data_IF_672837297282
#
_entry.id   IF_672837297282
#
_cell.length_a   1.000
_cell.length_b   1.000
_cell.length_c   1.000
_cell.angle_alpha   90.00
_cell.angle_beta   90.00
_cell.angle_gamma   90.00
#
_symmetry.space_group_name_H-M   'P 1'
#
loop_
_entity.id
_entity.type
_entity.pdbx_description
1 polymer ?
#
# COMPACT_ATOMS: atom_id res chain seq x y z
N UNK A 1 -7.38 -9.49 64.92
CA UNK A 1 -7.39 -10.49 63.29
C UNK A 1 -7.74 -9.59 62.22
N UNK A 2 -6.59 -9.25 61.60
CA UNK A 2 -6.77 -7.95 60.11
C UNK A 2 -7.48 -8.98 59.09
N UNK A 3 -8.17 -8.62 58.52
CA UNK A 3 -8.94 -9.25 57.49
C UNK A 3 -8.00 -9.18 56.20
N UNK A 4 -7.72 -9.82 55.27
CA UNK A 4 -6.93 -10.08 54.13
C UNK A 4 -7.52 -9.16 52.86
N UNK A 5 -5.93 -8.30 52.72
CA UNK A 5 -6.63 -7.38 51.59
C UNK A 5 -6.37 -7.99 50.32
N UNK A 6 -7.62 -7.94 49.48
CA UNK A 6 -7.60 -8.57 47.61
C UNK A 6 -7.06 -7.94 47.30
N UNK A 7 -5.93 -8.36 46.38
CA UNK A 7 -4.96 -7.70 45.87
C UNK A 7 -6.24 -7.64 44.32
N UNK A 8 -6.65 -7.10 43.73
CA UNK A 8 -7.06 -6.58 42.63
C UNK A 8 -6.16 -7.05 41.77
N UNK A 9 -5.90 -8.30 40.89
CA UNK A 9 -5.27 -8.21 39.54
C UNK A 9 -5.70 -7.79 38.63
N UNK A 10 -5.62 -6.18 38.54
CA UNK A 10 -5.69 -5.27 36.95
C UNK A 10 -4.81 -6.09 35.62
N UNK A 11 -5.64 -7.19 35.04
CA UNK A 11 -5.18 -7.85 34.15
C UNK A 11 -4.94 -6.26 32.93
N UNK A 12 -3.69 -5.81 32.65
CA UNK A 12 -3.97 -5.28 31.48
C UNK A 12 -4.17 -5.90 30.52
N UNK A 13 -5.01 -5.90 29.71
CA UNK A 13 -5.70 -7.01 28.54
C UNK A 13 -4.43 -5.96 27.60
N UNK A 14 -3.66 -6.71 27.63
CA UNK A 14 -2.62 -6.13 26.23
C UNK A 14 -3.48 -6.36 24.68
N UNK A 15 -3.52 -5.14 24.14
CA UNK A 15 -4.09 -5.36 23.22
C UNK A 15 -3.66 -5.65 22.15
N UNK A 16 -4.50 -6.87 21.09
CA UNK A 16 -3.59 -7.77 20.51
C UNK A 16 -3.00 -6.89 19.63
N UNK A 17 -1.64 -7.18 18.80
CA UNK A 17 -0.97 -6.65 18.11
C UNK A 17 -1.67 -5.82 16.67
N UNK A 18 -2.02 -5.05 16.96
CA UNK A 18 -2.83 -4.44 15.04
C UNK A 18 -2.19 -4.81 14.43
N UNK A 19 -2.77 -5.11 12.82
CA UNK A 19 -2.40 -5.18 11.67
C UNK A 19 -1.78 -3.49 11.32
N UNK A 20 -0.89 -3.41 10.84
CA UNK A 20 -0.36 -2.31 10.16
C UNK A 20 -0.20 -2.27 8.25
N UNK A 21 -0.85 -1.25 8.12
CA UNK A 21 -0.76 -1.20 6.51
C UNK A 21 -0.08 0.04 6.17
N UNK A 22 1.09 -0.26 4.38
CA UNK A 22 1.75 0.62 4.71
C UNK A 22 1.54 0.85 3.33
N UNK A 23 0.75 1.80 2.56
CA UNK A 23 0.64 1.71 0.90
C UNK A 23 0.93 2.73 0.25
N UNK A 24 1.61 2.48 -0.51
CA UNK A 24 2.73 3.30 -1.67
C UNK A 24 1.29 3.54 -2.51
N UNK A 25 1.50 4.68 -2.60
CA UNK A 25 0.08 5.33 -3.68
C UNK A 25 1.15 6.25 -4.64
N UNK A 26 0.58 6.54 -5.46
CA UNK A 26 1.11 7.35 -6.72
C UNK A 26 0.40 7.37 -8.21
N UNK A 27 0.98 8.21 -9.21
CA UNK A 27 -0.05 7.87 -10.57
C UNK A 27 1.14 6.72 -10.91
N UNK A 28 0.90 6.69 -12.53
CA UNK A 28 1.65 5.88 -12.95
C UNK A 28 2.73 6.22 -13.52
N UNK A 29 3.93 5.48 -13.52
CA UNK A 29 5.02 5.61 -13.71
C UNK A 29 5.54 6.33 -12.52
N UNK A 30 4.78 6.18 -11.60
CA UNK A 30 5.99 6.95 -10.40
C UNK A 30 7.26 6.33 -9.92
N UNK A 31 6.40 4.72 -9.99
CA UNK A 31 7.78 3.49 -9.47
C UNK A 31 7.28 2.81 -8.43
N UNK A 32 5.86 2.93 -7.91
CA UNK A 32 5.57 2.16 -6.85
C UNK A 32 5.47 0.53 -6.55
N UNK A 33 5.48 0.16 -7.72
CA UNK A 33 6.03 -1.24 -7.95
C UNK A 33 7.69 -1.39 -7.28
N UNK A 34 8.34 -0.80 -8.29
CA UNK A 34 9.96 -1.01 -7.99
C UNK A 34 10.13 -0.54 -6.53
N UNK A 35 9.42 1.24 -5.95
CA UNK A 35 9.74 1.03 -4.69
C UNK A 35 9.07 0.25 -3.59
N UNK A 36 7.60 -1.05 -4.06
CA UNK A 36 7.56 -1.79 -2.89
C UNK A 36 7.76 -2.98 -3.28
N UNK A 37 8.86 -3.44 -3.75
CA UNK A 37 9.40 -4.56 -4.15
C UNK A 37 11.08 -4.38 -3.40
N UNK A 38 11.59 -3.14 -3.75
CA UNK A 38 12.90 -2.72 -2.89
C UNK A 38 12.57 -2.42 -1.25
N UNK A 39 11.32 -1.72 -1.36
CA UNK A 39 11.15 -2.11 0.25
C UNK A 39 10.72 -3.41 1.09
N UNK A 40 10.05 -4.24 0.38
CA UNK A 40 10.41 -5.64 0.77
C UNK A 40 11.44 -6.74 1.06
N UNK A 41 12.53 -6.09 0.05
CA UNK A 41 13.82 -6.73 0.23
C UNK A 41 14.58 -6.02 1.46
N UNK A 42 14.56 -4.94 1.39
CA UNK A 42 14.90 -4.03 3.13
C UNK A 42 14.51 -4.68 3.95
N UNK A 43 13.31 -5.00 4.29
CA UNK A 43 12.59 -5.64 5.81
C UNK A 43 12.63 -6.87 5.58
N UNK A 44 13.33 -7.76 4.50
CA UNK A 44 13.72 -8.91 4.55
C UNK A 44 15.35 -9.50 4.70
N UNK A 45 16.14 -8.49 4.82
CA UNK A 45 17.33 -8.20 4.96
C UNK A 45 17.55 -7.95 6.35
N UNK A 46 16.65 -7.31 7.12
CA UNK A 46 16.79 -6.85 8.58
C UNK A 46 15.47 -7.84 9.47
N UNK A 47 14.72 -8.96 8.42
CA UNK A 47 14.51 -9.86 9.30
C UNK A 47 12.89 -9.55 9.67
N UNK A 48 12.59 -8.63 9.32
CA UNK A 48 11.46 -8.00 9.64
C UNK A 48 10.25 -8.07 8.82
N UNK A 49 9.07 -9.38 9.95
CA UNK A 49 8.04 -9.98 8.82
C UNK A 49 7.01 -9.07 8.34
N UNK A 50 6.78 -9.38 7.10
CA UNK A 50 6.14 -8.45 6.26
C UNK A 50 5.16 -9.33 5.31
N UNK A 51 4.16 -8.66 4.75
CA UNK A 51 3.63 -9.47 3.03
C UNK A 51 4.23 -8.16 2.27
N UNK A 52 3.82 -8.11 0.75
CA UNK A 52 3.92 -7.17 0.21
C UNK A 52 2.81 -7.62 -0.84
N UNK A 53 1.81 -6.60 -1.59
CA UNK A 53 1.09 -6.96 -2.50
C UNK A 53 1.04 -5.68 -3.45
N UNK A 54 1.17 -5.96 -4.50
CA UNK A 54 0.72 -5.30 -5.93
C UNK A 54 -0.74 -5.18 -6.15
N UNK A 55 -1.26 -4.26 -5.91
CA UNK A 55 -2.56 -4.49 -5.69
C UNK A 55 -3.29 -4.45 -7.28
N UNK A 56 -3.21 -4.02 -7.92
CA UNK A 56 -3.18 -4.20 -9.23
C UNK A 56 -3.36 -5.27 -10.26
N UNK A 57 -2.51 -6.43 -9.49
CA UNK A 57 -2.30 -7.45 -9.88
C UNK A 57 -3.39 -8.55 -9.51
N UNK A 58 -4.04 -8.27 -7.93
CA UNK A 58 -5.09 -9.05 -7.77
C UNK A 58 -6.51 -8.73 -8.72
N UNK A 59 -6.50 -7.45 -9.17
CA UNK A 59 -7.40 -6.91 -10.00
C UNK A 59 -7.81 -6.99 -11.61
N UNK A 60 -6.66 -7.86 -12.01
CA UNK A 60 -6.36 -8.10 -13.35
C UNK A 60 -6.96 -9.49 -13.78
N UNK A 61 -8.27 -9.00 -14.10
CA UNK A 61 -9.64 -9.33 -15.44
C UNK A 61 -10.37 -8.77 -15.59
N UNK A 62 -10.54 -9.96 -16.87
CA UNK A 62 -11.65 -9.30 -18.07
C UNK A 62 -13.20 -10.14 -17.84
N UNK A 63 -13.95 -9.16 -16.91
CA UNK A 63 -14.91 -9.96 -16.55
C UNK A 63 -16.22 -9.69 -17.40
N UNK A 64 -16.84 -10.65 -17.30
CA UNK A 64 -18.45 -10.80 -18.28
C UNK A 64 -19.40 -9.63 -17.75
N UNK A 65 -19.87 -8.82 -19.50
CA UNK A 65 -20.60 -7.66 -19.11
C UNK A 65 -21.60 -7.40 -18.29
N UNK A 66 -21.83 -8.22 -17.78
CA UNK A 66 -23.22 -8.97 -17.11
C UNK A 66 -23.02 -8.98 -15.40
N UNK A 67 -21.49 -8.35 -15.22
CA UNK A 67 -21.09 -8.36 -13.75
C UNK A 67 -20.30 -6.90 -13.27
N UNK A 68 -20.94 -6.70 -12.84
CA UNK A 68 -20.47 -5.05 -12.11
C UNK A 68 -19.81 -5.52 -10.87
N UNK A 69 -18.93 -5.99 -10.64
CA UNK A 69 -18.02 -6.01 -9.29
C UNK A 69 -16.86 -5.26 -9.24
N UNK A 70 -16.84 -3.88 -8.67
CA UNK A 70 -15.85 -3.32 -8.29
C UNK A 70 -15.61 -3.34 -6.51
N UNK A 71 -15.74 -4.28 -6.30
CA UNK A 71 -15.35 -5.37 -5.10
C UNK A 71 -14.28 -6.11 -5.08
N UNK A 72 -14.39 -7.03 -5.99
CA UNK A 72 -13.28 -7.98 -6.75
C UNK A 72 -12.29 -8.11 -5.94
N UNK A 73 -11.41 -7.18 -6.25
CA UNK A 73 -9.95 -6.84 -6.47
C UNK A 73 -9.77 -6.61 -4.72
N UNK A 74 -10.33 -6.15 -3.87
CA UNK A 74 -10.59 -6.19 -2.49
C UNK A 74 -11.36 -7.30 -1.85
N UNK A 75 -12.21 -8.06 -2.35
CA UNK A 75 -12.05 -9.17 -1.75
C UNK A 75 -10.84 -10.37 -1.97
N UNK A 76 -10.48 -10.08 -2.85
CA UNK A 76 -8.92 -10.65 -3.60
C UNK A 76 -7.67 -10.69 -2.37
N UNK A 77 -7.74 -9.52 -2.32
CA UNK A 77 -6.74 -8.95 -1.42
C UNK A 77 -7.51 -9.22 0.52
N UNK A 78 -8.36 -9.01 0.79
CA UNK A 78 -8.57 -9.95 2.27
C UNK A 78 -8.47 -11.34 1.69
N UNK A 79 -8.33 -12.41 0.67
CA UNK A 79 -8.52 -13.49 0.90
C UNK A 79 -6.97 -14.12 1.15
N UNK A 80 -6.16 -12.94 0.06
CA UNK A 80 -4.85 -13.46 0.29
C UNK A 80 -4.20 -12.52 1.53
N UNK A 81 -5.07 -11.78 2.15
CA UNK A 81 -3.91 -11.51 3.72
C UNK A 81 -4.41 -12.29 4.55
N UNK A 82 -5.65 -12.61 4.86
CA UNK A 82 -6.12 -13.68 5.30
C UNK A 82 -5.18 -15.18 5.45
N UNK A 83 -4.96 -15.64 4.36
CA UNK A 83 -4.08 -16.74 4.67
C UNK A 83 -2.38 -16.17 5.13
N UNK A 84 -1.73 -14.85 4.89
CA UNK A 84 -0.36 -14.81 5.82
C UNK A 84 -0.76 -13.96 7.43
N UNK A 85 -2.09 -13.96 7.70
CA UNK A 85 -2.36 -13.45 8.81
C UNK A 85 -2.60 -14.77 9.81
N UNK A 86 -2.48 -15.89 8.63
CA UNK A 86 -2.82 -17.43 9.74
C UNK A 86 -1.76 -17.28 10.01
N UNK A 87 -0.19 -16.91 9.30
CA UNK A 87 1.08 -17.75 9.50
C UNK A 87 1.68 -16.29 10.43
N UNK A 88 0.97 -15.46 11.10
CA UNK A 88 1.25 -14.83 12.40
C UNK A 88 2.15 -13.20 11.60
N UNK A 89 1.53 -13.16 10.36
CA UNK A 89 1.89 -11.95 9.41
C UNK A 89 1.08 -10.89 10.19
N UNK A 90 2.10 -9.21 10.98
CA UNK A 90 1.19 -7.82 10.92
C UNK A 90 1.03 -6.96 10.17
N UNK A 91 2.00 -7.05 9.33
CA UNK A 91 2.55 -5.70 8.44
C UNK A 91 2.82 -6.29 6.89
N UNK A 92 1.51 -5.40 6.34
CA UNK A 92 1.28 -5.42 4.78
C UNK A 92 2.25 -4.29 4.30
N UNK A 93 3.13 -4.30 3.12
CA UNK A 93 3.08 -2.94 2.26
C UNK A 93 2.64 -3.34 0.54
N UNK A 94 1.71 -2.17 0.33
CA UNK A 94 0.82 -2.50 -0.65
C UNK A 94 1.09 -1.39 -2.00
N UNK A 95 1.07 -1.53 -2.95
CA UNK A 95 0.96 -0.87 -3.85
C UNK A 95 -0.42 -0.89 -4.60
N UNK A 96 -0.98 0.50 -4.66
CA UNK A 96 -2.01 1.17 -5.35
C UNK A 96 -1.88 3.26 -5.21
N UNK A 97 -3.13 3.23 -6.32
CA UNK A 97 -2.98 4.21 -6.72
C UNK A 97 -4.28 4.65 -5.48
N UNK A 98 -4.29 5.01 -4.56
CA UNK A 98 -5.96 5.75 -3.88
C UNK A 98 -6.31 6.76 -4.33
N UNK A 99 -7.61 7.06 -5.33
CA UNK A 99 -7.75 8.16 -6.14
C UNK A 99 -9.06 8.56 -4.85
N UNK A 100 -9.62 8.13 -4.06
CA UNK A 100 -10.49 8.84 -3.17
C UNK A 100 -10.62 8.20 -1.67
N UNK A 101 -11.41 8.47 -0.40
CA UNK A 101 -11.36 7.68 0.53
C UNK A 101 -12.18 6.57 0.52
N UNK A 102 -13.30 6.05 -0.61
CA UNK A 102 -13.65 4.72 -0.29
C UNK A 102 -12.88 3.93 -0.50
N UNK A 103 -12.08 4.00 -1.62
CA UNK A 103 -10.98 3.33 -2.06
C UNK A 103 -10.26 2.90 -0.84
N UNK A 104 -9.62 3.77 -0.27
CA UNK A 104 -8.86 3.75 1.35
C UNK A 104 -9.34 3.03 2.34
N UNK A 105 -10.87 2.77 2.26
CA UNK A 105 -11.28 2.56 3.16
C UNK A 105 -11.78 1.24 2.65
N UNK A 106 -11.96 0.70 1.84
CA UNK A 106 -12.21 -0.69 1.00
C UNK A 106 -10.50 -1.47 1.48
N UNK A 107 -9.19 -0.95 0.99
CA UNK A 107 -7.80 -1.10 1.35
C UNK A 107 -8.43 -1.79 3.20
N UNK A 108 -7.91 -0.78 3.44
CA UNK A 108 -7.99 -0.92 5.26
C UNK A 108 -8.82 -1.90 5.81
N UNK A 109 -10.44 -2.49 5.62
CA UNK A 109 -11.52 -2.93 6.12
C UNK A 109 -11.05 -4.83 5.61
N UNK A 110 -10.31 -4.74 3.89
CA UNK A 110 -9.49 -5.99 3.62
C UNK A 110 -8.43 -6.72 4.34
N UNK A 111 -7.92 -5.72 5.16
CA UNK A 111 -7.08 -6.00 5.81
C UNK A 111 -7.07 -5.83 7.62
N UNK A 112 -8.32 -5.41 8.08
CA UNK A 112 -8.71 -5.16 9.40
C UNK A 112 -7.39 -4.43 10.16
N UNK A 113 -6.90 -3.55 9.23
CA UNK A 113 -5.72 -2.67 9.59
C UNK A 113 -5.99 -1.55 10.88
N UNK A 114 -5.38 -1.49 11.83
CA UNK A 114 -5.50 -0.68 13.09
C UNK A 114 -4.73 0.52 12.61
N UNK A 115 -3.47 0.44 12.18
CA UNK A 115 -2.80 1.83 11.78
C UNK A 115 -2.64 1.48 10.03
N UNK A 116 -2.80 2.58 9.46
CA UNK A 116 -2.36 2.51 8.30
C UNK A 116 -1.43 3.97 7.89
N UNK A 117 -0.82 3.59 7.01
CA UNK A 117 0.19 5.08 6.26
C UNK A 117 0.29 5.21 5.20
N UNK A 118 0.46 6.14 4.77
CA UNK A 118 0.28 6.43 3.51
C UNK A 118 1.01 7.47 2.37
N UNK A 119 2.22 6.46 2.22
CA UNK A 119 3.24 7.20 1.22
C UNK A 119 3.10 7.71 -0.11
N UNK A 120 2.85 8.95 -0.46
CA UNK A 120 2.81 9.28 -2.58
C UNK A 120 4.03 9.48 -2.75
N UNK A 121 3.88 8.35 -4.08
CA UNK A 121 5.71 8.76 -4.84
C UNK A 121 5.26 9.45 -5.63
N UNK A 122 6.09 10.73 -5.97
CA UNK A 122 5.83 11.65 -7.12
C UNK A 122 7.25 11.83 -8.26
N UNK A 123 6.49 12.11 -9.40
CA UNK A 123 7.76 12.60 -10.25
C UNK A 123 7.06 14.04 -10.81
N UNK A 124 8.27 14.22 -12.15
CA UNK A 124 7.32 15.22 -13.04
C UNK A 124 6.39 14.12 -14.48
N UNK A 125 5.35 15.14 -14.75
CA UNK A 125 4.90 14.21 -15.52
C UNK A 125 5.36 13.88 -16.54
N UNK A 126 6.18 14.23 -17.53
CA UNK A 126 7.08 14.17 -18.10
C UNK A 126 7.99 12.74 -17.64
N UNK A 127 8.63 12.73 -16.99
CA UNK A 127 9.52 11.03 -16.59
C UNK A 127 8.42 10.50 -16.04
N UNK A 128 7.64 10.41 -15.24
CA UNK A 128 5.97 9.03 -15.31
C UNK A 128 5.66 8.99 -16.80
N UNK A 129 5.59 9.89 -17.60
CA UNK A 129 5.08 9.47 -19.15
C UNK A 129 5.84 8.81 -19.83
N UNK A 130 7.54 9.22 -19.82
CA UNK A 130 8.42 8.63 -20.23
C UNK A 130 8.52 6.87 -20.00
N UNK A 131 8.44 6.58 -18.77
CA UNK A 131 8.29 5.19 -18.01
C UNK A 131 7.07 4.73 -18.41
N UNK A 132 6.30 5.16 -18.42
CA UNK A 132 5.24 4.55 -18.84
C UNK A 132 5.36 4.00 -20.23
N UNK A 133 5.84 4.85 -21.03
CA UNK A 133 5.80 4.34 -22.35
C UNK A 133 6.80 3.39 -23.22
N UNK A 134 8.17 3.56 -21.90
CA UNK A 134 8.87 2.61 -22.04
C UNK A 134 8.73 1.25 -21.64
N UNK A 135 7.51 0.83 -20.75
CA UNK A 135 7.28 -0.06 -20.15
C UNK A 135 6.30 -0.90 -20.89
N UNK A 136 5.34 0.19 -21.45
CA UNK A 136 3.85 -0.57 -22.02
C UNK A 136 3.95 -0.52 -23.39
N UNK A 137 3.64 -1.66 -24.08
CA UNK A 137 3.92 -2.39 -25.52
C UNK A 137 2.26 -2.66 -25.55
N UNK A 138 1.90 -2.19 -26.80
CA UNK A 138 0.86 -2.94 -27.46
C UNK A 138 -0.12 -1.78 -27.32
N UNK A 139 -1.34 -1.75 -27.65
CA UNK A 139 -2.53 -1.27 -28.15
C UNK A 139 -2.79 -0.26 -27.34
N UNK A 140 -2.95 -0.38 -25.76
CA UNK A 140 -3.39 0.84 -24.83
C UNK A 140 -2.44 1.97 -24.37
N UNK A 141 -1.03 1.94 -25.15
CA UNK A 141 0.06 2.57 -24.49
C UNK A 141 -0.27 4.09 -24.39
N UNK A 142 -0.96 4.53 -25.29
CA UNK A 142 -1.11 5.82 -25.87
C UNK A 142 -2.37 6.47 -24.49
N UNK A 143 -3.25 5.51 -24.07
CA UNK A 143 -3.97 5.74 -23.23
C UNK A 143 -3.47 5.65 -21.99
N UNK A 144 -2.49 4.93 -21.93
CA UNK A 144 -1.78 4.86 -20.56
C UNK A 144 -1.32 5.79 -19.97
N UNK A 145 -0.32 6.41 -21.12
CA UNK A 145 0.71 8.01 -21.37
C UNK A 145 -0.39 9.16 -20.95
N UNK A 146 -1.62 8.69 -21.68
CA UNK A 146 -2.49 10.27 -21.11
C UNK A 146 -3.00 10.34 -20.09
N UNK A 147 -3.58 8.90 -18.95
CA UNK A 147 -4.13 8.84 -18.18
C UNK A 147 -2.77 9.41 -16.98
N UNK A 148 -1.41 9.46 -17.34
CA UNK A 148 -0.29 9.68 -16.16
C UNK A 148 -0.86 10.73 -15.58
N UNK A 149 -1.17 11.96 -16.39
CA UNK A 149 -1.83 13.42 -15.68
C UNK A 149 -2.83 13.32 -15.22
N UNK A 150 -3.83 13.43 -15.86
CA UNK A 150 -5.15 12.97 -14.92
C UNK A 150 -5.11 12.46 -13.90
N UNK A 151 -4.73 11.02 -13.35
CA UNK A 151 -4.46 10.50 -12.50
C UNK A 151 -3.57 11.36 -11.00
N UNK A 152 -2.75 11.98 -11.70
CA UNK A 152 -1.99 12.66 -11.05
C UNK A 152 -2.59 13.43 -10.32
N UNK A 153 -3.51 14.41 -11.40
CA UNK A 153 -4.52 15.88 -10.64
C UNK A 153 -5.91 15.29 -10.01
N UNK A 154 -5.74 13.60 -10.08
CA UNK A 154 -7.08 13.08 -9.23
C UNK A 154 -6.10 13.10 -7.68
N UNK A 155 -4.75 12.42 -8.09
CA UNK A 155 -4.42 12.36 -6.19
C UNK A 155 -4.23 13.96 -6.01
N UNK A 156 -3.63 15.01 -6.39
CA UNK A 156 -3.44 15.77 -5.67
C UNK A 156 -4.64 16.39 -4.90
N UNK A 157 -5.98 16.08 -5.96
CA UNK A 157 -7.37 16.81 -5.29
C UNK A 157 -7.67 15.66 -4.22
N UNK A 158 -7.53 15.03 -3.92
CA UNK A 158 -7.49 13.97 -3.17
C UNK A 158 -7.37 13.84 -1.73
N UNK A 159 -5.83 13.77 -2.01
CA UNK A 159 -4.38 14.56 -1.12
C UNK A 159 -4.63 13.64 0.30
N UNK A 160 -4.73 12.20 0.03
CA UNK A 160 -4.81 11.19 1.30
C UNK A 160 -3.38 10.93 1.90
N UNK A 161 -2.25 11.60 1.42
CA UNK A 161 -1.27 11.25 1.69
C UNK A 161 -0.85 11.33 3.32
N UNK A 162 -0.05 10.81 3.80
CA UNK A 162 1.07 11.19 4.94
C UNK A 162 1.63 11.80 5.32
N UNK A 163 2.57 11.43 3.75
CA UNK A 163 3.53 12.45 3.33
C UNK A 163 3.86 11.61 1.99
N UNK A 164 4.74 12.52 1.59
CA UNK A 164 5.06 12.67 -0.16
C UNK A 164 6.67 12.30 -0.16
N UNK A 165 7.47 11.42 -1.40
CA UNK A 165 8.76 11.26 -1.48
C UNK A 165 8.77 11.56 -3.14
N UNK A 166 9.97 11.83 -3.49
CA UNK A 166 10.17 12.91 -4.78
C UNK A 166 10.93 10.88 -5.22
N UNK A 167 10.75 10.70 -6.26
CA UNK A 167 11.30 9.72 -6.92
C UNK A 167 11.41 9.49 -8.00
N UNK A 168 12.32 10.45 -8.59
CA UNK A 168 12.87 11.14 -9.73
C UNK A 168 14.53 11.74 -9.66
N UNK A 169 15.20 10.94 -10.18
CA UNK A 169 16.89 11.47 -10.16
C UNK A 169 17.31 10.97 -8.57
N UNK A 170 16.80 9.67 -8.06
CA UNK A 170 17.27 9.22 -6.82
C UNK A 170 17.26 7.72 -7.10
N UNK A 171 18.29 6.88 -6.03
CA UNK A 171 18.19 5.26 -5.91
C UNK A 171 17.18 5.27 -5.63
N UNK A 172 16.77 4.51 -5.81
CA UNK A 172 15.38 3.23 -5.52
C UNK A 172 15.18 2.71 -3.87
N UNK A 173 16.46 2.21 -3.85
CA UNK A 173 16.79 2.02 -2.17
C UNK A 173 16.94 3.39 -1.36
N UNK A 174 17.15 4.31 -1.78
CA UNK A 174 16.76 5.37 -0.61
C UNK A 174 15.66 6.17 -0.47
N UNK A 175 15.31 5.76 -1.75
CA UNK A 175 13.40 6.15 -1.40
C UNK A 175 12.65 5.39 -0.65
N UNK A 176 13.10 4.11 -0.78
CA UNK A 176 12.20 2.83 -0.04
C UNK A 176 12.68 2.74 1.62
N UNK A 177 14.14 3.03 1.47
CA UNK A 177 14.78 3.06 3.09
C UNK A 177 14.12 4.49 3.65
N UNK A 178 13.93 5.99 2.95
CA UNK A 178 13.30 6.88 3.82
C UNK A 178 11.97 6.84 4.09
N UNK A 179 11.13 6.13 3.03
CA UNK A 179 10.17 5.66 3.34
C UNK A 179 9.32 4.82 4.74
N UNK A 180 9.97 3.96 4.46
CA UNK A 180 10.29 3.04 5.64
C UNK A 180 10.59 3.52 7.32
N UNK A 181 11.82 4.49 6.92
CA UNK A 181 11.93 5.00 8.10
C UNK A 181 10.58 5.98 8.28
N UNK A 182 10.34 6.69 7.79
CA UNK A 182 9.11 8.33 7.60
C UNK A 182 7.76 7.05 8.36
N UNK A 183 7.34 6.05 7.68
CA UNK A 183 6.50 4.94 8.12
C UNK A 183 6.42 4.29 9.75
N UNK A 184 7.88 4.86 10.17
CA UNK A 184 7.97 3.89 11.47
C UNK A 184 7.99 2.76 11.46
N UNK A 185 8.98 1.71 10.50
CA UNK A 185 9.02 0.61 10.06
C UNK A 185 10.51 -0.10 9.97
N UNK A 186 11.44 0.96 10.09
CA UNK A 186 12.82 1.09 10.63
C UNK A 186 13.06 1.80 11.61
#
# INVERSE_FOLDING_TARGET
MPAPVMMVHINKLAMAPTNALLIITGSMGSGKTTVLSEASDILAVRNIPHASIDLDALGTAHLPSSVEDNQLMYRNLRSVWENYAQVGLKRLLLARAIEDPAELECCRSAVSAGKVVICRLTASIKTMQDRVQSREIGTLQDSFVARVAELNAILDRAHLEDFSLLNENRPVTDVAHEMLVRAGWL
#
